data_IF_222675362300
#
_entry.id   IF_222675362300
#
_cell.length_a   1.000
_cell.length_b   1.000
_cell.length_c   1.000
_cell.angle_alpha   90.00
_cell.angle_beta   90.00
_cell.angle_gamma   90.00
#
_symmetry.space_group_name_H-M   'P 1'
#
loop_
_entity.id
_entity.type
_entity.pdbx_description
1 polymer ?
#
# COMPACT_ATOMS: atom_id res chain seq x y z
N UNK A 1 1.95 -10.62 37.75
CA UNK A 1 1.86 -10.75 36.40
C UNK A 1 3.06 -10.63 35.63
N UNK A 2 4.12 -11.62 35.94
CA UNK A 2 4.52 -12.11 34.86
C UNK A 2 4.49 -12.43 33.20
N UNK A 3 4.76 -12.11 32.42
CA UNK A 3 4.52 -12.35 30.92
C UNK A 3 5.87 -12.51 30.62
N UNK A 4 6.09 -13.57 30.45
CA UNK A 4 7.23 -14.45 29.75
C UNK A 4 7.27 -13.85 28.55
N UNK A 5 8.51 -13.04 27.45
CA UNK A 5 8.65 -12.23 26.27
C UNK A 5 9.71 -13.78 26.34
N UNK A 6 9.43 -15.00 25.43
CA UNK A 6 9.81 -15.46 24.21
C UNK A 6 10.20 -14.51 23.22
N UNK A 7 10.98 -14.26 22.60
CA UNK A 7 12.14 -14.98 21.18
C UNK A 7 10.81 -15.06 19.97
N UNK A 8 10.97 -13.75 19.40
CA UNK A 8 11.52 -13.60 17.69
C UNK A 8 11.59 -12.63 17.03
N UNK A 9 12.48 -11.61 16.65
CA UNK A 9 12.02 -10.75 15.75
C UNK A 9 11.75 -11.46 14.77
N UNK A 10 10.56 -11.61 14.30
CA UNK A 10 9.17 -11.60 12.80
C UNK A 10 8.95 -9.89 13.35
N UNK A 11 9.27 -9.44 12.07
CA UNK A 11 8.78 -7.81 11.94
C UNK A 11 7.01 -8.70 11.70
N UNK A 12 6.31 -9.03 12.37
CA UNK A 12 5.19 -9.46 11.97
C UNK A 12 4.43 -7.99 11.01
N UNK A 13 4.53 -7.72 9.48
CA UNK A 13 3.84 -7.18 9.17
C UNK A 13 2.29 -7.34 9.21
N UNK A 14 1.59 -6.80 10.25
CA UNK A 14 0.38 -6.92 10.15
C UNK A 14 -0.34 -6.90 8.69
N UNK A 15 -0.59 -8.14 8.19
CA UNK A 15 -0.88 -8.10 6.41
C UNK A 15 -2.71 -7.82 7.01
N UNK A 16 -3.17 -7.39 7.09
CA UNK A 16 -4.82 -6.87 7.51
C UNK A 16 -4.96 -5.70 7.72
N UNK A 17 -5.24 -4.41 7.18
CA UNK A 17 -6.00 -3.37 7.80
C UNK A 17 -5.40 -2.02 6.95
N UNK A 18 -4.25 -1.74 7.25
CA UNK A 18 -3.82 -0.70 6.30
C UNK A 18 -3.89 -0.02 4.88
N UNK A 19 -3.97 -1.16 3.90
CA UNK A 19 -3.57 -1.37 2.25
C UNK A 19 -5.16 -1.08 2.18
N UNK A 20 -5.84 -1.97 2.85
CA UNK A 20 -7.52 -2.02 2.44
C UNK A 20 -7.77 -0.42 2.06
N UNK A 21 -7.94 0.23 3.07
CA UNK A 21 -8.17 2.00 3.58
C UNK A 21 -8.43 2.68 2.40
N UNK A 22 -6.78 1.95 1.61
CA UNK A 22 -6.43 2.98 0.66
C UNK A 22 -6.91 2.52 -0.32
N UNK A 23 -7.94 1.15 -0.58
CA UNK A 23 -8.51 0.50 -1.73
C UNK A 23 -9.28 1.46 -2.44
N UNK A 24 -8.92 1.54 -3.78
CA UNK A 24 -10.08 2.31 -4.67
C UNK A 24 -11.35 1.61 -5.24
N UNK A 25 -12.20 1.43 -4.99
CA UNK A 25 -13.44 0.93 -5.21
C UNK A 25 -13.78 1.39 -7.01
N UNK A 26 -13.95 2.49 -6.54
CA UNK A 26 -14.10 2.79 -7.85
C UNK A 26 -13.98 4.79 -8.07
N UNK A 27 -14.10 4.83 -9.36
CA UNK A 27 -13.44 6.27 -9.82
C UNK A 27 -14.82 6.64 -10.54
N UNK A 28 -15.07 8.15 -10.49
CA UNK A 28 -15.89 9.09 -11.45
C UNK A 28 -15.17 8.43 -12.99
N UNK A 29 -16.38 8.14 -13.95
CA UNK A 29 -15.56 8.17 -14.83
C UNK A 29 -15.09 7.11 -15.47
N UNK A 30 -14.55 6.01 -14.52
CA UNK A 30 -13.62 5.23 -14.76
C UNK A 30 -14.61 4.24 -15.53
N UNK A 31 -14.39 3.38 -16.37
CA UNK A 31 -15.43 2.47 -17.17
C UNK A 31 -14.68 1.54 -15.74
N UNK A 32 -15.72 0.52 -16.04
CA UNK A 32 -15.45 -0.72 -15.34
C UNK A 32 -13.88 -1.59 -15.50
N UNK A 33 -13.14 -1.80 -14.66
CA UNK A 33 -12.16 -2.27 -14.46
C UNK A 33 -12.11 -3.55 -13.88
N UNK A 34 -10.85 -4.76 -13.93
CA UNK A 34 -10.99 -5.90 -13.27
C UNK A 34 -9.38 -5.52 -12.18
N UNK A 35 -8.92 -5.17 -12.35
CA UNK A 35 -7.55 -4.91 -11.51
C UNK A 35 -7.96 -4.41 -10.07
N UNK A 36 -7.32 -4.22 -8.92
CA UNK A 36 -7.25 -3.21 -7.74
C UNK A 36 -6.12 -2.22 -8.10
N UNK A 37 -6.66 -1.27 -7.70
CA UNK A 37 -6.12 -0.02 -7.24
C UNK A 37 -6.16 0.38 -5.65
N UNK A 38 -5.08 1.61 -5.96
CA UNK A 38 -5.13 1.84 -3.69
C UNK A 38 -4.37 3.51 -4.43
N UNK A 39 -4.97 4.22 -3.69
CA UNK A 39 -3.99 5.45 -3.18
C UNK A 39 -4.10 5.99 -1.98
N UNK A 40 -2.92 6.81 -1.55
CA UNK A 40 -3.34 7.01 -0.19
C UNK A 40 -1.61 8.23 0.17
N UNK A 41 -1.48 8.01 0.76
CA UNK A 41 0.17 8.99 1.55
C UNK A 41 0.89 8.33 2.46
N UNK A 42 1.75 8.56 2.49
CA UNK A 42 3.36 7.64 2.98
C UNK A 42 4.02 8.64 3.36
N UNK A 43 3.90 8.71 4.98
CA UNK A 43 4.92 9.59 5.49
C UNK A 43 6.28 9.38 5.26
N UNK A 44 7.44 10.56 4.58
CA UNK A 44 8.56 10.38 4.34
C UNK A 44 9.71 10.93 5.32
N UNK A 45 8.72 12.69 6.07
CA UNK A 45 9.28 12.65 7.09
C UNK A 45 8.20 13.49 8.29
N UNK A 46 8.12 12.79 9.64
CA UNK A 46 7.21 13.12 10.55
C UNK A 46 7.54 14.53 11.39
N UNK A 47 8.87 14.52 11.45
CA UNK A 47 9.43 16.04 11.97
C UNK A 47 8.74 17.36 11.58
N UNK A 48 8.72 16.97 9.85
CA UNK A 48 8.47 18.15 9.15
C UNK A 48 7.50 17.95 8.14
N UNK A 49 6.22 16.65 8.76
CA UNK A 49 5.22 16.67 8.28
C UNK A 49 4.92 16.44 6.61
N UNK A 50 5.85 15.65 6.25
CA UNK A 50 5.69 16.06 4.74
C UNK A 50 5.54 14.22 4.89
N UNK A 51 4.74 14.09 3.86
CA UNK A 51 3.86 12.90 2.93
C UNK A 51 3.70 13.01 1.55
N UNK A 52 4.24 11.17 0.87
CA UNK A 52 4.28 11.68 -0.53
C UNK A 52 2.80 10.82 -0.62
N UNK A 53 2.11 11.52 -2.49
CA UNK A 53 0.93 10.71 -2.32
C UNK A 53 1.53 9.19 -3.24
N UNK A 54 0.55 8.91 -3.58
CA UNK A 54 1.08 6.82 -4.23
C UNK A 54 -0.48 6.89 -5.01
N UNK A 55 -0.48 6.75 -5.95
CA UNK A 55 -1.82 5.67 -6.74
C UNK A 55 -0.53 3.97 -7.52
N UNK A 56 -1.48 3.42 -6.94
CA UNK A 56 -0.78 1.79 -7.15
C UNK A 56 -2.56 1.45 -8.01
N UNK A 57 -2.19 0.23 -8.95
CA UNK A 57 -2.32 -0.53 -9.75
C UNK A 57 -1.90 -1.64 -10.10
N UNK A 58 -2.65 -2.85 -9.42
CA UNK A 58 -2.30 -3.85 -9.32
C UNK A 58 -2.37 -4.59 -11.25
N UNK A 59 -1.46 -5.33 -11.70
CA UNK A 59 -1.25 -5.96 -12.81
C UNK A 59 -2.64 -6.61 -13.38
N UNK A 60 -3.44 -6.78 -13.91
CA UNK A 60 -4.85 -7.78 -14.19
C UNK A 60 -5.00 -8.64 -13.87
N UNK A 61 -3.91 -9.66 -14.32
CA UNK A 61 -3.23 -11.03 -14.38
C UNK A 61 -2.54 -11.37 -13.73
N UNK A 62 -2.05 -12.42 -12.41
CA UNK A 62 -1.14 -13.09 -11.84
C UNK A 62 -0.74 -12.39 -10.45
N UNK A 63 -1.09 -11.15 -10.36
CA UNK A 63 -0.60 -9.37 -9.75
C UNK A 63 0.54 -9.96 -8.88
N UNK A 64 0.35 -11.41 -7.71
CA UNK A 64 1.35 -11.73 -7.29
C UNK A 64 2.66 -11.99 -7.88
N UNK A 65 2.86 -12.40 -9.06
CA UNK A 65 4.04 -13.19 -9.68
C UNK A 65 4.39 -12.07 -10.51
N UNK A 66 3.73 -10.74 -10.90
CA UNK A 66 4.40 -9.62 -11.19
C UNK A 66 5.42 -8.90 -10.75
N UNK A 67 6.31 -8.09 -11.55
CA UNK A 67 7.00 -7.43 -11.36
C UNK A 67 6.55 -5.81 -10.52
N UNK A 68 7.19 -5.18 -9.30
CA UNK A 68 6.37 -3.96 -9.43
C UNK A 68 7.04 -3.00 -10.31
N UNK A 69 6.63 -2.07 -10.67
CA UNK A 69 7.29 -0.66 -11.04
C UNK A 69 6.78 0.17 -10.76
N UNK A 70 7.99 1.44 -10.26
CA UNK A 70 7.75 2.68 -10.26
C UNK A 70 8.02 3.98 -10.86
N UNK A 71 7.03 4.14 -11.60
CA UNK A 71 6.81 5.61 -12.21
C UNK A 71 7.16 6.88 -11.50
N UNK A 72 8.42 7.54 -11.84
CA UNK A 72 8.18 9.16 -11.30
C UNK A 72 8.51 9.69 -12.23
N UNK A 73 7.54 10.56 -11.86
CA UNK A 73 7.39 12.21 -13.40
C UNK A 73 8.39 12.65 -12.76
N UNK A 74 9.10 13.64 -14.20
CA UNK A 74 9.91 14.79 -13.61
C UNK A 74 9.40 16.02 -14.25
N UNK A 75 10.38 17.06 -14.22
CA UNK A 75 10.29 17.97 -14.71
C UNK A 75 11.17 19.40 -14.45
#
# INVERSE_FOLDING_TARGET
MVLLRESTNVVEAKGGGAEEEDRILELPGQPKVLFKQFSGYVTVNHEAGRALFYWLTEAQQNPLNKPLVIWLNGG
#
